data_IF_301537918884
#
_entry.id   IF_301537918884
#
_cell.length_a   1.000
_cell.length_b   1.000
_cell.length_c   1.000
_cell.angle_alpha   90.00
_cell.angle_beta   90.00
_cell.angle_gamma   90.00
#
_symmetry.space_group_name_H-M   'P 1'
#
loop_
_entity.id
_entity.type
_entity.pdbx_description
1 polymer ?
#
# COMPACT_ATOMS: atom_id res chain seq x y z
N UNK A 1 -75.77 10.47 16.40
CA UNK A 1 -74.75 10.34 15.40
C UNK A 1 -73.33 10.69 15.81
N UNK A 2 -72.96 8.68 16.07
CA UNK A 2 -71.60 8.81 17.03
C UNK A 2 -70.80 9.31 15.35
N UNK A 3 -69.46 10.09 15.52
CA UNK A 3 -68.54 10.02 14.73
C UNK A 3 -67.93 8.92 14.49
N UNK A 4 -67.78 8.78 13.06
CA UNK A 4 -66.80 7.38 13.35
C UNK A 4 -65.64 7.51 13.64
N UNK A 5 -65.48 6.19 14.83
CA UNK A 5 -63.71 6.22 14.91
C UNK A 5 -62.59 6.54 14.14
N UNK A 6 -61.42 6.98 14.12
CA UNK A 6 -60.79 6.96 13.11
C UNK A 6 -59.73 6.23 12.77
N UNK A 7 -59.43 5.20 12.52
CA UNK A 7 -58.67 3.85 12.56
C UNK A 7 -57.46 4.50 13.00
N UNK A 8 -56.30 3.50 13.67
CA UNK A 8 -54.88 3.38 13.90
C UNK A 8 -53.96 4.30 12.41
N UNK A 9 -54.49 3.71 11.22
CA UNK A 9 -54.07 3.76 10.36
C UNK A 9 -54.44 5.67 9.37
N UNK A 10 -55.47 5.74 10.02
CA UNK A 10 -55.35 7.85 9.67
C UNK A 10 -54.60 8.69 10.45
N UNK A 11 -54.46 8.04 11.84
CA UNK A 11 -53.45 9.12 12.62
C UNK A 11 -51.81 9.05 12.22
N UNK A 12 -51.19 7.20 11.76
CA UNK A 12 -50.21 7.07 11.47
C UNK A 12 -49.98 7.57 9.55
N UNK A 13 -50.68 7.88 9.00
CA UNK A 13 -50.89 8.34 8.07
C UNK A 13 -50.80 10.23 7.73
N UNK A 14 -51.76 10.88 8.61
CA UNK A 14 -51.63 12.01 9.41
C UNK A 14 -50.01 12.73 10.18
N UNK A 15 -49.74 11.77 11.04
CA UNK A 15 -48.29 11.87 11.48
C UNK A 15 -47.56 11.71 10.81
N UNK A 16 -47.31 10.95 9.47
CA UNK A 16 -45.99 11.02 8.90
C UNK A 16 -46.59 11.94 7.54
N UNK A 17 -47.50 12.49 7.22
CA UNK A 17 -47.96 13.81 6.28
C UNK A 17 -47.08 15.03 6.88
N UNK A 18 -47.19 15.28 8.17
CA UNK A 18 -46.61 16.01 8.75
C UNK A 18 -45.12 16.08 9.84
N UNK A 19 -44.03 14.70 9.69
CA UNK A 19 -42.84 14.72 9.53
C UNK A 19 -42.36 14.09 9.03
N UNK A 20 -42.76 13.60 7.96
CA UNK A 20 -41.92 13.02 6.52
C UNK A 20 -40.52 13.66 5.94
N UNK A 21 -40.49 15.32 6.70
CA UNK A 21 -39.17 15.62 5.79
C UNK A 21 -38.26 16.00 7.37
N UNK A 22 -38.49 15.48 8.41
CA UNK A 22 -38.08 15.59 9.76
C UNK A 22 -37.21 14.10 9.16
N UNK A 23 -38.39 13.00 9.00
CA UNK A 23 -37.68 11.31 8.67
C UNK A 23 -36.61 11.55 7.54
N UNK A 24 -36.80 12.57 6.25
CA UNK A 24 -35.73 12.47 5.54
C UNK A 24 -34.54 13.27 6.61
N UNK A 25 -34.84 14.19 6.89
CA UNK A 25 -33.29 14.57 7.68
C UNK A 25 -32.70 13.67 8.74
N UNK A 26 -33.24 12.92 9.48
CA UNK A 26 -32.95 11.89 10.14
C UNK A 26 -32.21 10.77 9.18
N UNK A 27 -32.92 10.34 8.06
CA UNK A 27 -32.37 9.60 7.11
C UNK A 27 -30.97 9.80 6.87
N UNK A 28 -30.82 10.93 6.52
CA UNK A 28 -29.85 11.28 5.54
C UNK A 28 -28.62 11.56 6.72
N UNK A 29 -28.95 12.36 7.77
CA UNK A 29 -27.90 12.32 9.33
C UNK A 29 -27.38 10.64 9.37
N UNK A 30 -28.34 9.70 9.80
CA UNK A 30 -27.70 8.51 9.59
C UNK A 30 -26.77 7.46 8.48
N UNK A 31 -27.23 8.49 7.40
CA UNK A 31 -26.62 7.93 6.10
C UNK A 31 -24.83 8.32 6.52
N UNK A 32 -25.02 9.39 6.06
CA UNK A 32 -23.48 10.33 6.83
C UNK A 32 -23.22 9.94 7.68
N UNK A 33 -23.71 9.53 8.68
CA UNK A 33 -23.12 9.24 9.98
C UNK A 33 -22.34 7.54 10.10
N UNK A 34 -23.50 6.80 9.44
CA UNK A 34 -22.94 5.18 8.88
C UNK A 34 -21.52 5.32 8.21
N UNK A 35 -22.01 6.34 6.85
CA UNK A 35 -20.94 6.29 5.73
C UNK A 35 -19.35 6.96 6.24
N UNK A 36 -19.53 7.74 7.41
CA UNK A 36 -18.42 8.54 7.93
C UNK A 36 -17.76 7.41 8.99
N UNK A 37 -18.74 6.69 9.28
CA UNK A 37 -17.95 5.60 10.51
C UNK A 37 -18.01 4.70 9.76
N UNK A 38 -18.22 4.08 8.80
CA UNK A 38 -17.82 2.87 7.70
C UNK A 38 -16.79 3.24 6.92
N UNK A 39 -16.14 4.50 6.71
CA UNK A 39 -14.52 4.93 6.27
C UNK A 39 -13.61 5.13 7.71
N UNK A 40 -13.85 5.56 8.78
CA UNK A 40 -12.96 5.92 9.63
C UNK A 40 -12.61 3.91 9.98
N UNK A 41 -13.85 3.06 9.95
CA UNK A 41 -13.84 1.75 10.45
C UNK A 41 -12.94 0.81 9.65
N UNK A 42 -12.80 1.54 8.53
CA UNK A 42 -12.19 0.46 7.14
C UNK A 42 -13.20 -0.29 7.28
N UNK A 43 -14.47 -0.58 6.68
CA UNK A 43 -15.46 -1.47 7.08
C UNK A 43 -15.39 -2.19 5.56
N UNK A 44 -15.47 -2.71 5.10
CA UNK A 44 -15.27 -3.43 3.56
C UNK A 44 -14.46 -3.49 2.85
N UNK A 45 -12.37 -2.46 3.44
CA UNK A 45 -11.70 -2.68 2.84
C UNK A 45 -10.76 -3.75 3.84
N UNK A 46 -10.47 -4.72 2.54
CA UNK A 46 -9.40 -5.90 2.61
C UNK A 46 -8.14 -4.93 2.90
N UNK A 47 -7.69 -5.30 4.20
CA UNK A 47 -6.20 -4.46 4.20
C UNK A 47 -5.52 -5.42 4.16
N UNK A 48 -4.26 -5.20 2.89
CA UNK A 48 -3.40 -6.00 2.66
C UNK A 48 -2.21 -6.78 3.97
N UNK A 49 -2.13 -7.93 3.50
CA UNK A 49 -1.26 -8.62 4.38
C UNK A 49 0.58 -7.89 4.50
N UNK A 50 0.60 -7.82 3.17
CA UNK A 50 1.93 -6.72 2.86
C UNK A 50 1.55 -5.34 2.18
N UNK A 51 2.76 -4.67 2.39
CA UNK A 51 2.74 -3.54 1.48
C UNK A 51 3.68 -3.27 0.91
N UNK A 52 4.69 -3.00 -0.26
CA UNK A 52 5.72 -2.42 -0.31
C UNK A 52 5.67 -1.63 -1.04
N UNK A 53 6.40 -0.27 -1.06
CA UNK A 53 6.66 0.79 -1.48
C UNK A 53 7.77 0.60 -2.92
N UNK A 54 7.45 0.75 -3.94
CA UNK A 54 8.04 1.20 -5.29
C UNK A 54 8.13 2.58 -5.29
N UNK A 55 9.81 3.25 -4.91
CA UNK A 55 10.66 4.97 -5.19
C UNK A 55 11.47 4.41 -6.50
N UNK A 56 10.58 5.44 -7.48
CA UNK A 56 11.45 5.25 -8.55
C UNK A 56 11.53 6.35 -9.91
N UNK A 57 12.01 6.55 -10.55
CA UNK A 57 11.98 8.18 -11.75
C UNK A 57 10.93 7.56 -12.19
N UNK A 58 9.76 6.36 -12.80
CA UNK A 58 8.75 6.30 -13.63
C UNK A 58 7.97 5.49 -12.93
N UNK A 59 6.52 5.41 -13.14
CA UNK A 59 5.86 4.00 -12.81
C UNK A 59 5.73 3.26 -13.33
N UNK A 60 5.80 1.88 -12.35
CA UNK A 60 5.68 0.56 -13.65
C UNK A 60 3.91 0.48 -14.17
N UNK A 61 4.12 -0.09 -15.27
CA UNK A 61 2.83 -0.54 -15.96
C UNK A 61 2.21 -1.57 -14.91
N UNK A 62 0.69 -1.24 -14.86
CA UNK A 62 0.01 -2.04 -14.33
C UNK A 62 0.09 -3.42 -13.92
N UNK A 63 -0.16 -4.13 -15.10
CA UNK A 63 0.63 -5.57 -15.35
C UNK A 63 1.78 -6.01 -14.86
N UNK A 64 2.58 -5.18 -14.89
CA UNK A 64 4.18 -5.49 -14.04
C UNK A 64 3.61 -5.28 -12.52
N UNK A 65 3.15 -3.99 -11.67
CA UNK A 65 3.03 -3.96 -10.74
C UNK A 65 2.22 -5.32 -9.90
N UNK A 66 0.63 -5.74 -10.54
CA UNK A 66 0.27 -7.27 -10.14
C UNK A 66 1.12 -8.09 -10.46
N UNK A 67 2.00 -8.29 -11.53
CA UNK A 67 3.36 -9.65 -11.33
C UNK A 67 3.79 -9.54 -10.03
N UNK A 68 4.52 -8.95 -9.71
CA UNK A 68 4.86 -8.28 -8.56
C UNK A 68 4.64 -8.50 -6.96
N UNK A 69 3.02 -7.93 -7.11
CA UNK A 69 2.20 -8.46 -5.86
C UNK A 69 2.15 -9.77 -5.98
N UNK A 70 1.57 -10.67 -7.32
CA UNK A 70 1.55 -11.79 -7.41
C UNK A 70 3.32 -12.61 -6.93
N UNK A 71 3.67 -12.36 -7.38
CA UNK A 71 5.08 -13.09 -7.08
C UNK A 71 5.17 -13.25 -5.40
N UNK A 72 5.03 -11.62 -4.66
CA UNK A 72 5.02 -11.84 -2.90
C UNK A 72 4.15 -12.49 -2.35
N UNK A 73 2.67 -12.50 -3.06
CA UNK A 73 1.67 -13.20 -2.65
C UNK A 73 2.02 -14.77 -2.49
N UNK A 74 3.02 -15.49 -3.56
CA UNK A 74 2.92 -16.68 -3.44
C UNK A 74 3.86 -17.16 -2.61
N UNK A 75 4.66 -16.30 -1.86
CA UNK A 75 5.12 -16.62 -0.53
C UNK A 75 4.84 -16.14 0.73
N UNK A 76 4.07 -15.46 0.72
CA UNK A 76 3.65 -14.62 1.83
C UNK A 76 2.56 -15.64 3.02
N UNK A 77 1.83 -15.02 3.60
CA UNK A 77 1.46 -15.83 4.56
C UNK A 77 -0.20 -14.55 5.03
N UNK A 78 -1.77 -15.46 5.66
CA UNK A 78 -2.47 -14.34 5.56
C UNK A 78 -2.35 -14.07 6.94
N UNK A 79 -1.86 -12.70 7.37
CA UNK A 79 -1.63 -12.45 8.13
C UNK A 79 -3.13 -11.68 9.16
N UNK A 80 -3.69 -11.15 8.19
CA UNK A 80 -5.21 -10.75 8.72
C UNK A 80 -6.55 -11.73 8.85
N UNK A 81 -6.04 -12.67 8.44
CA UNK A 81 -7.05 -14.24 8.55
C UNK A 81 -8.34 -14.16 7.69
N UNK A 82 -8.13 -13.59 6.59
CA UNK A 82 -9.48 -13.36 5.59
C UNK A 82 -9.49 -14.49 4.78
N UNK A 83 -8.33 -15.61 4.71
CA UNK A 83 -8.07 -16.66 3.88
C UNK A 83 -7.81 -16.40 2.47
N UNK A 84 -7.11 -15.32 2.50
CA UNK A 84 -6.45 -14.77 0.75
C UNK A 84 -5.49 -13.79 1.56
N UNK A 85 -3.75 -14.34 0.84
CA UNK A 85 -2.71 -13.47 1.10
C UNK A 85 -2.57 -12.48 0.30
N UNK A 86 -2.82 -11.28 0.80
CA UNK A 86 -2.92 -9.86 -0.34
C UNK A 86 -1.48 -8.97 0.00
N UNK A 87 -0.92 -8.95 -1.53
CA UNK A 87 0.19 -7.97 -1.43
C UNK A 87 -0.46 -6.38 -2.23
N UNK A 88 -0.29 -5.38 -1.54
CA UNK A 88 -0.74 -3.94 -2.56
C UNK A 88 0.95 -3.08 -2.66
N UNK A 89 1.80 -2.73 -3.90
CA UNK A 89 2.21 -2.34 -4.63
C UNK A 89 2.28 -0.79 -4.19
N UNK A 90 2.36 0.40 -3.56
CA UNK A 90 2.27 1.50 -3.52
C UNK A 90 3.35 2.26 -4.29
N UNK A 91 3.13 2.93 -5.36
CA UNK A 91 3.90 3.56 -5.84
C UNK A 91 4.02 4.84 -5.75
N UNK A 92 5.75 5.72 -5.37
CA UNK A 92 5.84 6.55 -5.61
C UNK A 92 6.92 6.95 -6.09
N UNK A 93 6.21 7.81 -7.23
CA UNK A 93 7.26 8.39 -8.24
C UNK A 93 7.50 10.02 -7.73
N UNK A 94 9.03 10.13 -7.60
CA UNK A 94 10.15 10.49 -7.06
C UNK A 94 11.05 11.15 -8.48
N UNK A 95 10.92 12.27 -9.27
CA UNK A 95 12.17 12.84 -10.23
C UNK A 95 12.29 14.42 -9.17
N UNK A 96 13.19 13.93 -8.66
CA UNK A 96 14.28 14.76 -7.64
C UNK A 96 15.18 14.99 -7.83
N UNK A 97 15.43 14.95 -8.78
CA UNK A 97 16.91 15.29 -9.43
C UNK A 97 16.68 17.21 -9.58
N UNK A 98 15.72 17.74 -9.41
CA UNK A 98 15.08 19.01 -9.59
C UNK A 98 14.04 19.57 -8.73
N UNK A 99 14.15 19.21 -6.99
CA UNK A 99 13.25 19.79 -6.46
C UNK A 99 12.62 21.18 -6.55
N UNK A 100 13.35 22.06 -7.33
CA UNK A 100 13.01 23.67 -7.86
C UNK A 100 12.19 23.85 -8.60
N UNK A 101 12.14 22.69 -10.25
CA UNK A 101 10.88 22.18 -10.64
C UNK A 101 10.24 21.09 -10.37
N UNK A 102 10.24 20.68 -9.18
CA UNK A 102 9.64 19.24 -9.50
C UNK A 102 7.95 19.75 -9.57
N UNK A 103 7.65 18.86 -10.34
CA UNK A 103 6.07 18.89 -10.56
C UNK A 103 5.21 18.64 -9.86
N UNK A 104 3.73 19.55 -9.25
CA UNK A 104 3.28 19.06 -8.30
C UNK A 104 2.37 17.73 -8.28
N UNK A 105 2.49 17.23 -9.14
CA UNK A 105 2.49 15.41 -8.77
C UNK A 105 3.59 14.79 -8.13
N UNK A 106 4.82 15.13 -8.24
CA UNK A 106 6.21 14.47 -7.89
C UNK A 106 6.12 14.84 -6.12
N UNK A 107 5.76 16.24 -5.79
CA UNK A 107 5.56 16.96 -4.34
C UNK A 107 4.61 16.04 -3.81
N UNK A 108 3.89 15.68 -4.22
CA UNK A 108 2.40 15.04 -3.87
C UNK A 108 2.79 13.69 -3.56
N UNK A 109 3.34 12.56 -4.38
CA UNK A 109 3.79 11.87 -4.48
C UNK A 109 5.04 11.34 -3.49
N UNK A 110 5.64 12.46 -3.36
CA UNK A 110 6.86 12.63 -1.97
C UNK A 110 5.87 12.35 -0.71
N UNK A 111 5.25 13.28 -0.45
CA UNK A 111 3.92 13.84 0.05
C UNK A 111 3.39 12.31 0.59
N UNK A 112 3.01 11.67 0.14
CA UNK A 112 2.38 10.09 0.36
C UNK A 112 3.24 9.43 0.51
N UNK A 113 4.21 8.90 0.41
CA UNK A 113 5.73 7.96 0.48
C UNK A 113 6.22 8.99 2.41
N UNK A 114 5.95 10.14 2.60
CA UNK A 114 5.88 9.88 3.67
C UNK A 114 5.35 9.95 5.07
N UNK A 115 3.86 10.16 4.43
CA UNK A 115 3.07 9.65 5.47
C UNK A 115 2.80 8.32 5.37
N UNK A 116 3.11 7.03 3.92
CA UNK A 116 3.05 5.93 4.46
C UNK A 116 4.60 5.19 5.47
N UNK A 117 5.54 6.01 4.93
CA UNK A 117 6.81 5.58 6.19
C UNK A 117 6.38 6.18 7.57
N UNK A 118 5.42 7.45 7.75
CA UNK A 118 5.41 7.84 9.50
C UNK A 118 4.24 6.57 9.77
N UNK A 119 3.53 6.22 9.08
CA UNK A 119 2.20 4.95 9.33
C UNK A 119 2.48 3.61 9.29
N UNK A 120 3.69 3.48 8.94
CA UNK A 120 4.35 1.82 9.22
C UNK A 120 3.86 1.22 7.97
N UNK A 121 3.25 1.35 7.19
CA UNK A 121 2.12 0.84 6.17
C UNK A 121 3.44 0.00 5.43
N UNK A 122 4.45 0.20 4.81
CA UNK A 122 5.12 -0.42 4.26
C UNK A 122 6.20 -1.14 4.68
N UNK A 123 6.38 -2.59 4.91
CA UNK A 123 7.73 -3.02 4.95
C UNK A 123 8.83 -3.02 3.97
N UNK A 124 8.69 -3.72 2.78
CA UNK A 124 9.52 -3.63 1.53
C UNK A 124 9.69 -2.75 0.96
N UNK A 125 10.79 -2.30 0.43
CA UNK A 125 10.94 -0.95 -0.55
C UNK A 125 11.46 -1.60 -1.59
N UNK A 126 10.80 -1.27 -2.90
CA UNK A 126 11.78 -1.56 -4.27
C UNK A 126 12.22 -0.46 -4.59
N UNK A 127 13.17 -0.05 -5.38
CA UNK A 127 14.09 0.98 -5.41
C UNK A 127 14.52 0.97 -6.71
N UNK A 128 14.25 1.88 -7.61
CA UNK A 128 15.52 2.26 -8.66
C UNK A 128 16.81 2.57 -8.07
N UNK A 129 16.95 3.17 -6.97
CA UNK A 129 18.31 4.06 -6.79
C UNK A 129 18.93 4.20 -5.44
N UNK A 130 18.79 2.76 -4.42
CA UNK A 130 19.20 2.50 -3.42
C UNK A 130 19.96 3.59 -2.69
N UNK A 131 20.89 4.59 -3.50
CA UNK A 131 21.93 5.03 -2.88
C UNK A 131 21.71 6.60 -2.73
N UNK A 132 20.22 6.91 -3.81
CA UNK A 132 20.27 8.30 -2.98
C UNK A 132 18.53 8.00 -2.55
N UNK A 133 17.76 7.23 -1.83
CA UNK A 133 16.98 6.91 -1.47
C UNK A 133 17.75 7.14 0.28
N UNK A 134 18.84 6.21 0.65
CA UNK A 134 19.14 6.31 1.63
C UNK A 134 19.38 7.88 1.85
N UNK A 135 20.15 8.40 1.24
CA UNK A 135 20.61 9.69 1.30
C UNK A 135 19.35 10.42 1.56
N UNK A 136 18.65 10.55 1.30
CA UNK A 136 17.15 11.23 1.62
C UNK A 136 16.51 11.28 2.72
N UNK A 137 16.37 9.44 2.92
CA UNK A 137 15.36 9.22 3.88
C UNK A 137 15.84 8.62 5.40
N UNK A 138 17.34 8.01 5.05
CA UNK A 138 17.84 6.82 6.05
C UNK A 138 16.82 5.90 6.32
N UNK A 139 15.84 5.09 5.38
CA UNK A 139 15.05 4.35 5.73
C UNK A 139 15.17 3.03 5.87
N UNK A 140 16.93 2.72 5.26
CA UNK A 140 16.45 1.47 5.20
C UNK A 140 17.38 0.96 6.27
N UNK A 141 16.52 -0.32 6.32
CA UNK A 141 17.68 -1.59 7.80
C UNK A 141 18.77 -2.02 7.11
N UNK A 142 19.30 -2.07 7.60
CA UNK A 142 20.66 -2.93 7.50
C UNK A 142 20.40 -4.58 7.37
N UNK A 143 21.26 -4.93 6.65
CA UNK A 143 20.59 -6.59 6.09
C UNK A 143 20.33 -7.67 7.50
N UNK A 144 20.93 -6.99 8.67
CA UNK A 144 19.92 -8.21 9.24
C UNK A 144 18.74 -7.61 10.49
N UNK A 145 18.60 -6.74 9.83
CA UNK A 145 16.92 -5.95 10.59
C UNK A 145 16.95 -4.44 11.13
N UNK A 146 18.41 -4.48 11.71
CA UNK A 146 18.21 -3.68 12.43
C UNK A 146 18.41 -1.96 12.05
N UNK A 147 18.17 -1.20 12.44
CA UNK A 147 17.82 0.51 11.85
C UNK A 147 19.37 0.70 11.70
N UNK A 148 19.65 1.36 10.29
CA UNK A 148 21.08 2.50 10.10
C UNK A 148 21.73 2.92 11.40
N UNK A 149 22.78 2.85 11.60
CA UNK A 149 23.68 3.71 12.91
C UNK A 149 23.12 5.00 12.38
N UNK A 150 23.37 6.03 12.91
CA UNK A 150 23.53 7.58 13.16
C UNK A 150 24.59 7.91 11.97
N UNK A 151 23.91 8.69 11.04
CA UNK A 151 24.86 9.54 9.72
C UNK A 151 25.17 8.20 8.63
N UNK A 152 24.63 6.70 9.14
CA UNK A 152 24.63 6.23 7.68
C UNK A 152 23.91 5.76 6.41
N UNK A 153 24.56 6.73 5.62
CA UNK A 153 24.09 6.96 4.26
C UNK A 153 24.22 6.08 3.28
N UNK A 154 24.44 5.24 3.53
CA UNK A 154 25.13 3.90 2.70
C UNK A 154 24.14 3.02 1.92
N UNK A 155 23.65 3.17 0.96
CA UNK A 155 22.32 1.80 1.01
C UNK A 155 23.39 0.29 0.84
N UNK A 156 24.86 0.17 1.28
CA UNK A 156 25.51 -0.95 0.88
C UNK A 156 25.07 -1.89 1.85
N UNK A 157 25.13 -3.23 1.72
CA UNK A 157 24.54 -4.11 2.57
C UNK A 157 23.58 -3.95 3.01
N UNK A 158 22.67 -3.50 2.92
CA UNK A 158 21.17 -2.97 3.14
C UNK A 158 19.73 -3.52 1.89
N UNK A 159 20.38 -3.76 0.62
CA UNK A 159 19.69 -3.88 -0.32
C UNK A 159 20.24 -4.96 -1.30
N UNK A 160 19.35 -5.58 -1.92
CA UNK A 160 19.60 -6.46 -2.88
C UNK A 160 19.12 -6.39 -4.29
N UNK A 161 19.80 -6.27 -5.16
CA UNK A 161 19.29 -6.40 -7.33
C UNK A 161 17.93 -7.63 -6.80
N UNK A 162 16.92 -7.21 -7.66
CA UNK A 162 16.04 -7.97 -7.27
C UNK A 162 16.73 -9.75 -8.46
N UNK A 163 17.38 -9.26 -9.83
CA UNK A 163 17.91 -10.33 -10.41
C UNK A 163 18.90 -11.21 -9.22
N UNK A 164 19.56 -10.52 -8.37
CA UNK A 164 20.15 -11.58 -7.22
C UNK A 164 19.32 -12.01 -6.22
N UNK A 165 17.91 -11.94 -5.91
CA UNK A 165 16.76 -13.21 -5.36
C UNK A 165 16.86 -14.51 -6.34
N UNK A 166 17.09 -15.37 -5.63
CA UNK A 166 17.12 -16.69 -6.79
C UNK A 166 15.44 -16.84 -6.61
N UNK A 167 14.62 -16.33 -5.71
CA UNK A 167 13.16 -17.00 -5.19
C UNK A 167 12.30 -16.04 -6.30
N UNK A 168 12.83 -14.58 -6.66
CA UNK A 168 11.85 -13.58 -7.11
C UNK A 168 12.64 -13.78 -8.02
N UNK A 169 13.87 -13.88 -8.69
CA UNK A 169 14.48 -13.77 -10.26
C UNK A 169 14.24 -15.18 -11.14
N UNK A 170 13.27 -16.13 -10.28
CA UNK A 170 12.92 -17.45 -10.15
C UNK A 170 11.59 -17.51 -11.07
N UNK A 171 10.29 -16.39 -11.14
CA UNK A 171 8.94 -15.78 -10.61
C UNK A 171 8.96 -15.47 -12.47
N UNK A 172 7.83 -16.04 -13.22
CA UNK A 172 7.63 -15.41 -14.47
C UNK A 172 6.34 -14.36 -14.26
N UNK A 173 7.34 -13.54 -14.44
CA UNK A 173 6.48 -11.81 -13.99
C UNK A 173 5.55 -11.22 -15.92
N UNK A 174 5.52 -12.19 -16.85
CA UNK A 174 4.96 -11.99 -17.87
C UNK A 174 5.78 -10.77 -18.21
N UNK A 175 4.68 -10.27 -19.05
CA UNK A 175 4.51 -8.92 -20.48
C UNK A 175 3.20 -7.80 -19.71
N UNK A 176 3.88 -6.57 -20.29
CA UNK A 176 2.97 -5.78 -19.51
C UNK A 176 2.90 -5.11 -20.87
N UNK A 177 1.50 -4.21 -21.23
CA UNK A 177 0.97 -3.42 -22.32
C UNK A 177 0.69 -2.02 -21.57
N UNK A 178 1.83 -1.27 -22.42
CA UNK A 178 1.49 0.34 -21.83
C UNK A 178 0.85 0.93 -23.23
N UNK A 179 0.10 1.90 -23.10
CA UNK A 179 -0.24 2.47 -24.56
C UNK A 179 0.68 4.51 -24.34
N UNK A 180 1.42 4.99 -25.48
CA UNK A 180 2.59 5.51 -25.06
C UNK A 180 1.75 6.73 -27.02
N UNK A 181 1.64 7.63 -26.59
CA UNK A 181 0.87 8.38 -27.67
C UNK A 181 0.10 7.94 -28.63
N UNK A 182 -0.94 7.30 -28.08
CA UNK A 182 -2.03 6.21 -28.65
C UNK A 182 -1.23 5.02 -29.28
N UNK A 183 -0.34 4.90 -29.03
CA UNK A 183 0.60 3.37 -29.76
C UNK A 183 0.71 2.67 -28.40
N UNK A 184 0.38 1.05 -28.56
CA UNK A 184 0.62 0.05 -27.55
C UNK A 184 1.56 -0.50 -27.77
N UNK A 185 2.70 -0.39 -26.55
CA UNK A 185 3.94 -0.75 -26.33
C UNK A 185 3.63 -1.93 -25.50
N UNK A 186 4.67 -3.44 -26.07
CA UNK A 186 4.45 -4.15 -25.16
C UNK A 186 6.00 -4.69 -25.05
N UNK A 187 5.99 -4.92 -23.87
CA UNK A 187 7.26 -5.01 -22.88
C UNK A 187 7.52 -6.14 -22.12
N UNK A 188 8.80 -7.08 -21.27
CA UNK A 188 8.90 -7.63 -20.65
C UNK A 188 8.65 -7.07 -19.64
N UNK A 189 8.04 -7.52 -18.35
CA UNK A 189 8.04 -7.01 -17.09
C UNK A 189 9.46 -7.45 -16.07
N UNK A 190 10.04 -8.78 -16.50
CA UNK A 190 11.37 -9.04 -15.69
C UNK A 190 12.67 -8.25 -16.54
N UNK A 191 12.72 -7.69 -17.76
CA UNK A 191 13.35 -6.43 -17.86
C UNK A 191 13.35 -4.96 -16.99
N UNK A 192 11.96 -4.63 -16.87
CA UNK A 192 11.73 -3.18 -15.97
C UNK A 192 12.43 -3.67 -14.15
N UNK A 193 11.80 -4.76 -13.91
CA UNK A 193 12.14 -5.32 -12.19
C UNK A 193 13.55 -5.91 -11.90
N UNK A 194 14.23 -6.51 -13.03
CA UNK A 194 15.68 -6.60 -12.89
C UNK A 194 16.91 -5.44 -12.77
N UNK A 195 16.40 -4.37 -13.33
CA UNK A 195 17.20 -3.01 -12.55
C UNK A 195 16.80 -2.40 -11.20
N UNK A 196 15.74 -3.18 -10.98
CA UNK A 196 15.17 -3.14 -9.21
C UNK A 196 16.26 -3.26 -8.09
N UNK A 197 16.35 -2.83 -6.92
CA UNK A 197 16.76 -3.00 -5.32
C UNK A 197 15.47 -3.76 -4.45
N UNK A 198 15.18 -4.64 -4.05
CA UNK A 198 14.45 -5.07 -3.11
C UNK A 198 15.81 -4.72 -1.56
N UNK A 199 14.40 -3.72 -0.93
CA UNK A 199 14.89 -3.64 0.76
C UNK A 199 13.63 -3.51 1.75
N UNK A 200 14.32 -3.61 2.89
CA UNK A 200 13.66 -3.21 3.85
C UNK A 200 13.59 -2.05 4.57
N UNK A 201 12.33 -1.65 5.22
CA UNK A 201 11.77 -0.39 6.05
C UNK A 201 12.72 -0.89 7.66
N UNK A 202 13.56 0.40 7.92
CA UNK A 202 13.89 0.85 9.14
C UNK A 202 13.56 0.91 10.23
N UNK A 203 12.78 0.32 11.33
CA UNK A 203 11.94 0.69 12.42
C UNK A 203 13.26 0.76 13.97
N UNK A 204 12.72 2.26 14.23
CA UNK A 204 13.44 2.91 15.38
C UNK A 204 12.85 2.12 16.58
N UNK A 205 11.76 1.94 16.46
CA UNK A 205 10.71 1.62 17.62
C UNK A 205 9.94 0.47 17.58
N UNK A 206 9.75 -0.05 19.27
CA UNK A 206 9.13 -1.41 18.78
C UNK A 206 7.48 -1.55 18.68
N UNK A 207 7.23 -2.32 18.47
CA UNK A 207 5.55 -2.14 17.58
C UNK A 207 4.71 -1.70 18.63
N UNK A 208 3.45 -0.97 18.24
CA UNK A 208 2.80 -0.77 18.93
C UNK A 208 1.77 -1.41 19.70
N UNK A 209 1.89 -2.16 19.15
CA UNK A 209 0.30 -3.30 19.75
C UNK A 209 0.75 -4.92 18.67
N UNK A 210 -0.20 -5.60 19.67
CA UNK A 210 0.15 -7.06 18.90
C UNK A 210 0.11 -7.34 17.92
N UNK A 211 -0.60 -6.64 16.94
CA UNK A 211 -1.24 -7.01 15.30
C UNK A 211 0.05 -6.17 14.99
N UNK A 212 0.25 -5.15 15.07
CA UNK A 212 1.59 -4.49 14.39
C UNK A 212 2.79 -5.34 14.52
N UNK A 213 3.16 -5.83 15.79
CA UNK A 213 4.40 -6.98 15.99
C UNK A 213 4.22 -8.25 15.29
N UNK A 214 2.80 -8.79 15.17
CA UNK A 214 2.29 -9.84 14.22
C UNK A 214 2.78 -9.92 12.49
N UNK A 215 2.52 -8.53 12.05
CA UNK A 215 2.37 -7.91 10.65
C UNK A 215 4.06 -7.86 10.45
N UNK A 216 4.62 -7.54 11.22
CA UNK A 216 6.40 -6.95 11.40
C UNK A 216 6.80 -8.24 11.35
N UNK A 217 6.93 -9.11 11.96
CA UNK A 217 6.99 -11.10 12.30
C UNK A 217 6.90 -11.87 10.93
N UNK A 218 5.51 -11.13 10.29
CA UNK A 218 5.06 -11.91 9.11
C UNK A 218 6.28 -11.35 8.09
N UNK A 219 6.14 -10.45 7.77
CA UNK A 219 6.90 -9.01 6.97
C UNK A 219 8.64 -9.97 6.69
N UNK A 220 8.66 -10.22 7.92
CA UNK A 220 10.54 -10.80 8.37
C UNK A 220 10.81 -11.96 7.86
N UNK A 221 9.81 -13.12 8.42
CA UNK A 221 9.55 -14.44 7.34
C UNK A 221 9.62 -13.96 6.25
N UNK A 222 8.79 -13.05 5.26
CA UNK A 222 8.44 -13.32 3.79
C UNK A 222 9.99 -12.80 3.27
N UNK A 223 10.58 -12.07 4.14
CA UNK A 223 12.01 -11.26 3.89
C UNK A 223 12.97 -12.13 3.77
N UNK A 224 12.93 -13.29 4.65
CA UNK A 224 14.27 -14.10 4.53
C UNK A 224 13.85 -15.05 3.53
N UNK A 225 12.47 -15.49 3.06
CA UNK A 225 12.36 -16.49 2.01
C UNK A 225 12.64 -15.66 0.48
N UNK A 226 12.20 -14.82 0.47
CA UNK A 226 12.25 -13.93 -0.71
C UNK A 226 13.71 -14.16 -1.11
N UNK A 227 14.32 -13.55 -0.03
CA UNK A 227 16.37 -13.16 -0.01
C UNK A 227 16.77 -14.53 0.16
N UNK A 228 16.54 -15.75 0.71
CA UNK A 228 17.13 -16.75 0.95
C UNK A 228 18.00 -17.14 -0.67
N UNK A 229 19.44 -17.54 -0.28
CA UNK A 229 20.64 -17.31 -1.11
C UNK A 229 21.14 -16.18 -1.57
N UNK A 230 20.76 -15.15 -1.12
CA UNK A 230 20.83 -13.58 -2.03
C UNK A 230 22.21 -13.42 -1.45
N UNK A 231 23.05 -12.23 -1.43
CA UNK A 231 24.07 -11.33 -0.59
C UNK A 231 23.86 -9.99 -0.74
N UNK A 232 23.42 -9.43 -0.11
CA UNK A 232 23.52 -7.78 -0.02
C UNK A 232 24.83 -7.14 -1.03
#
# INVERSE_FOLDING_TARGET
>A
MTAPEKGRWYWAKNWLHYHWLYLIIVAVVLWVGISWLGNALHWGETLPDYQIAYVGKSSLPEDTAHAIEAAFAQYGEDLNGDGIVSVKLNQYVSDTEDMENASTYALAAQMQFLSDMNAEESYFLLLDDPAHFQLDYQALANWDGTPPGDNDYTATGKTVPWADCPVLAGYDLGTYQTTVLGTTVTGSSAELVNGLFLGRRAFYEEPTNEKAAHAREGAQRLWNILTEGATP
#
